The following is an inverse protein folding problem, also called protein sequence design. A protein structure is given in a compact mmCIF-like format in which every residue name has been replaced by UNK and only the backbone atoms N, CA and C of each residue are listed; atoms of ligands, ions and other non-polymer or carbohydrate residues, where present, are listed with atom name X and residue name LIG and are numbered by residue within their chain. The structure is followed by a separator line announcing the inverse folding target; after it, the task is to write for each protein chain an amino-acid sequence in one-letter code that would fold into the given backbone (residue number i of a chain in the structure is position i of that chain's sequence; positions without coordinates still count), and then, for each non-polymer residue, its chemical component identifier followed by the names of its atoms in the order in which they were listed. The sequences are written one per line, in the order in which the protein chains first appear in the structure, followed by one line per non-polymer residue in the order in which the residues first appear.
data_IF_605164595901
#
_entry.id   IF_605164595901
#
_cell.length_a   1.000
_cell.length_b   1.000
_cell.length_c   1.000
_cell.angle_alpha   90.00
_cell.angle_beta   90.00
_cell.angle_gamma   90.00
#
_symmetry.space_group_name_H-M   'P 1'
#
loop_
_entity.id
_entity.type
_entity.pdbx_description
1 polymer ?
#
# COMPACT_ATOMS: atom_id res chain seq x y z
N UNK A 1 -6.22 34.83 -16.32
CA UNK A 1 -5.58 33.33 -15.98
C UNK A 1 -4.49 33.27 -15.29
N UNK A 2 -5.12 32.98 -14.08
CA UNK A 2 -4.29 32.80 -12.66
C UNK A 2 -3.27 31.21 -12.87
N UNK A 3 -1.97 31.73 -12.61
CA UNK A 3 -0.83 30.21 -13.11
C UNK A 3 -1.05 30.01 -11.42
N UNK A 4 -1.28 28.23 -11.99
CA UNK A 4 -1.37 27.39 -10.81
C UNK A 4 -0.24 27.62 -9.91
N UNK A 5 -0.26 27.85 -8.62
CA UNK A 5 0.62 27.31 -7.62
C UNK A 5 1.67 26.43 -8.12
N UNK A 6 2.69 26.78 -7.98
CA UNK A 6 3.87 25.74 -8.20
C UNK A 6 3.96 25.28 -6.99
N UNK A 7 3.22 23.71 -7.08
CA UNK A 7 3.41 22.80 -5.63
C UNK A 7 4.90 22.52 -5.82
N UNK A 8 5.64 23.09 -4.59
CA UNK A 8 6.78 22.51 -4.57
C UNK A 8 6.87 21.03 -4.09
N UNK A 9 7.55 20.19 -4.91
CA UNK A 9 7.24 18.97 -4.79
C UNK A 9 8.20 18.89 -3.57
N UNK A 10 7.86 17.75 -2.70
CA UNK A 10 8.16 17.48 -1.48
C UNK A 10 9.75 16.89 -1.80
N UNK A 11 10.60 16.96 -0.76
CA UNK A 11 11.65 16.42 -1.30
C UNK A 11 11.76 15.55 -0.28
N UNK A 12 12.12 14.42 -0.99
CA UNK A 12 12.29 12.93 -0.54
C UNK A 12 13.29 12.71 0.90
N UNK A 13 12.71 12.33 1.54
CA UNK A 13 13.37 12.28 2.91
C UNK A 13 14.55 10.96 3.10
N UNK A 14 15.40 11.22 3.53
CA UNK A 14 16.38 10.43 3.56
C UNK A 14 17.53 10.23 5.24
N UNK A 15 17.10 9.17 5.87
CA UNK A 15 17.87 8.75 6.69
C UNK A 15 19.42 8.35 6.75
N UNK A 16 19.75 8.80 7.33
CA UNK A 16 21.73 8.80 7.86
C UNK A 16 22.15 8.41 8.36
N UNK A 17 22.64 7.12 9.33
CA UNK A 17 22.66 6.14 10.50
C UNK A 17 24.10 5.77 10.02
N UNK A 18 25.04 6.43 10.65
CA UNK A 18 26.97 6.55 10.75
C UNK A 18 27.53 6.69 11.86
N UNK A 19 28.22 5.97 12.36
CA UNK A 19 29.07 6.06 13.65
C UNK A 19 30.04 7.15 13.59
N UNK A 20 31.47 7.28 12.49
CA UNK A 20 32.35 8.22 12.09
C UNK A 20 31.53 9.16 11.82
N UNK A 21 32.06 10.95 12.45
CA UNK A 21 30.94 12.20 11.92
C UNK A 21 31.28 12.41 11.31
N UNK A 22 32.97 11.95 10.40
CA UNK A 22 33.20 12.93 8.76
C UNK A 22 32.60 11.98 8.04
N UNK A 23 32.31 10.61 8.21
CA UNK A 23 31.85 10.15 7.04
C UNK A 23 29.76 10.88 7.23
N UNK A 24 29.93 10.50 8.28
CA UNK A 24 28.29 10.97 8.49
C UNK A 24 28.45 12.43 7.72
N UNK A 25 29.00 13.45 8.08
CA UNK A 25 29.20 14.60 7.26
C UNK A 25 29.23 15.05 6.24
N UNK A 26 29.92 13.98 5.59
CA UNK A 26 30.13 14.04 4.03
C UNK A 26 29.11 13.36 3.67
N UNK A 27 28.36 12.38 3.81
CA UNK A 27 27.02 12.27 3.29
C UNK A 27 25.76 12.65 3.47
N UNK A 28 25.72 13.12 4.30
CA UNK A 28 24.37 14.65 4.70
C UNK A 28 24.82 16.11 3.76
N UNK A 29 26.30 16.69 4.09
CA UNK A 29 26.05 17.61 2.74
C UNK A 29 26.59 17.23 1.60
N UNK A 30 26.71 16.05 0.98
CA UNK A 30 26.14 15.41 -0.47
C UNK A 30 24.79 15.20 -0.48
N UNK A 31 24.42 14.52 0.09
CA UNK A 31 22.92 14.74 -0.08
C UNK A 31 22.21 15.85 -0.32
N UNK A 32 22.15 16.42 0.83
CA UNK A 32 21.49 17.44 0.94
C UNK A 32 21.87 18.73 -0.27
N UNK A 33 23.23 18.80 -0.94
CA UNK A 33 23.48 19.35 -2.12
C UNK A 33 23.16 18.92 -3.30
N UNK A 34 22.66 17.38 -3.50
CA UNK A 34 21.68 16.88 -4.59
C UNK A 34 20.06 17.09 -4.01
N UNK A 35 20.11 17.92 -2.93
CA UNK A 35 18.37 18.64 -2.84
C UNK A 35 17.62 17.10 -2.11
N UNK A 36 18.30 16.61 -1.96
CA UNK A 36 17.09 15.83 -0.54
C UNK A 36 16.99 16.38 0.71
N UNK A 37 16.32 16.48 1.34
CA UNK A 37 15.87 16.12 3.06
C UNK A 37 17.10 14.80 3.75
N UNK A 38 17.50 15.48 4.79
CA UNK A 38 18.64 14.69 5.32
C UNK A 38 18.51 14.94 6.79
N UNK A 39 18.06 13.35 7.39
CA UNK A 39 18.19 13.63 9.04
C UNK A 39 19.70 12.61 9.07
N UNK A 40 20.17 12.69 10.35
CA UNK A 40 21.29 12.34 10.87
C UNK A 40 21.21 11.86 11.87
N UNK A 41 21.46 9.99 12.08
CA UNK A 41 21.83 9.44 13.38
C UNK A 41 23.23 9.23 13.60
N UNK A 42 23.79 9.05 15.17
CA UNK A 42 25.17 9.12 15.02
C UNK A 42 25.06 7.76 15.56
N UNK A 43 24.63 6.77 16.22
CA UNK A 43 24.58 5.19 16.26
C UNK A 43 23.24 4.74 15.90
N UNK A 44 23.19 3.62 16.29
CA UNK A 44 21.81 2.51 15.91
C UNK A 44 20.54 2.64 16.62
N UNK A 45 20.85 3.39 18.25
CA UNK A 45 19.66 3.50 18.68
C UNK A 45 19.21 4.28 18.69
N UNK A 46 19.95 5.78 18.22
CA UNK A 46 19.78 6.98 17.33
C UNK A 46 18.53 7.06 16.43
N UNK A 47 19.40 6.17 15.10
CA UNK A 47 18.77 5.83 14.19
C UNK A 47 17.45 5.21 14.74
N UNK A 48 17.06 4.63 15.18
CA UNK A 48 15.85 3.67 15.07
C UNK A 48 15.05 4.23 16.01
N UNK A 49 14.98 5.41 16.78
CA UNK A 49 14.14 6.20 17.85
C UNK A 49 14.03 7.11 16.74
N UNK A 50 15.17 8.01 16.06
CA UNK A 50 14.42 8.26 14.95
C UNK A 50 13.59 7.83 13.75
N UNK A 51 13.41 6.46 13.51
CA UNK A 51 12.41 5.96 12.97
C UNK A 51 11.01 5.72 13.54
N UNK A 52 11.16 5.46 15.07
CA UNK A 52 10.17 5.81 15.29
C UNK A 52 9.33 6.74 15.87
N UNK A 53 10.15 7.74 15.63
CA UNK A 53 9.12 8.89 15.90
C UNK A 53 8.39 9.90 14.60
N UNK A 54 9.39 9.66 13.38
CA UNK A 54 9.05 9.79 11.79
C UNK A 54 8.23 8.96 11.25
N UNK A 55 7.83 7.76 12.15
CA UNK A 55 6.61 7.27 11.27
C UNK A 55 5.49 7.41 10.90
N UNK A 56 4.93 6.27 10.05
CA UNK A 56 3.62 7.02 8.79
C UNK A 56 3.98 7.80 8.40
N UNK A 57 3.50 8.98 8.03
CA UNK A 57 3.22 9.57 6.48
C UNK A 57 4.78 10.26 6.61
N UNK A 58 5.08 10.86 8.22
CA UNK A 58 6.38 11.32 8.25
C UNK A 58 7.74 10.20 8.14
N UNK A 59 7.75 9.39 7.96
CA UNK A 59 8.84 7.82 7.87
C UNK A 59 9.57 8.70 6.57
N UNK A 60 10.84 7.99 6.66
CA UNK A 60 12.30 8.37 5.48
C UNK A 60 11.70 7.38 4.83
N UNK A 61 12.10 7.85 3.51
CA UNK A 61 11.40 7.31 2.08
C UNK A 61 12.98 6.26 1.72
N UNK A 62 14.02 6.67 2.24
CA UNK A 62 15.52 5.80 2.05
C UNK A 62 15.82 6.05 3.45
N UNK A 63 16.94 5.14 3.45
CA UNK A 63 17.68 4.72 5.34
C UNK A 63 19.02 4.25 4.58
N UNK A 64 19.81 4.97 4.28
CA UNK A 64 21.40 4.85 4.37
C UNK A 64 21.66 4.01 5.93
N UNK A 65 22.14 2.93 6.33
CA UNK A 65 22.65 2.54 7.09
C UNK A 65 24.38 2.19 7.57
N UNK A 66 25.20 2.64 8.36
CA UNK A 66 25.95 1.78 8.31
C UNK A 66 26.10 0.31 9.16
N UNK A 67 26.93 -0.65 8.64
CA UNK A 67 26.42 -2.06 8.49
C UNK A 67 27.05 -2.43 10.15
N UNK A 68 28.34 -1.47 10.93
CA UNK A 68 28.54 -1.33 12.12
C UNK A 68 28.60 -0.32 12.78
N UNK A 69 27.58 -0.70 13.92
CA UNK A 69 27.54 0.91 14.58
C UNK A 69 27.02 0.33 16.09
N UNK A 70 27.58 1.31 17.05
CA UNK A 70 27.47 0.92 18.26
C UNK A 70 25.90 0.96 18.88
N UNK A 71 25.43 -0.03 19.59
CA UNK A 71 24.01 -0.20 20.14
C UNK A 71 22.72 -0.79 19.54
N UNK A 72 23.01 -1.02 18.07
CA UNK A 72 22.42 -1.38 17.04
C UNK A 72 22.93 -1.45 15.72
N UNK A 73 23.36 -2.75 15.13
CA UNK A 73 23.82 -2.87 13.80
C UNK A 73 22.80 -2.62 12.53
N UNK A 74 23.63 -2.14 11.41
CA UNK A 74 22.46 -1.75 10.24
C UNK A 74 21.62 -2.90 9.78
N UNK A 75 22.20 -3.87 10.17
CA UNK A 75 21.30 -5.80 9.69
C UNK A 75 20.07 -5.42 10.77
N UNK A 76 20.15 -5.49 11.74
CA UNK A 76 19.06 -5.44 12.96
C UNK A 76 18.14 -3.95 12.23
N UNK A 77 18.41 -2.73 12.34
CA UNK A 77 17.55 -1.92 11.90
C UNK A 77 16.92 -2.69 10.61
N UNK A 78 17.23 -3.07 9.59
CA UNK A 78 16.90 -3.63 8.33
C UNK A 78 15.89 -4.63 8.77
N UNK A 79 15.94 -5.52 9.54
CA UNK A 79 15.36 -6.59 9.81
C UNK A 79 13.92 -5.86 10.32
N UNK A 80 14.20 -5.09 11.22
CA UNK A 80 12.99 -4.08 12.41
C UNK A 80 12.39 -3.44 11.42
N UNK A 81 12.91 -2.91 10.44
CA UNK A 81 11.49 -2.23 9.42
C UNK A 81 11.47 -3.16 8.41
N UNK A 82 11.45 -4.18 8.25
CA UNK A 82 10.47 -5.11 7.29
C UNK A 82 10.03 -5.64 8.07
N UNK A 83 10.06 -5.70 9.59
CA UNK A 83 8.59 -6.12 10.83
C UNK A 83 8.08 -4.99 11.53
N UNK A 84 8.00 -4.07 11.25
CA UNK A 84 7.64 -2.66 11.50
C UNK A 84 6.55 -2.20 10.88
N UNK A 85 5.27 -2.31 10.82
CA UNK A 85 3.46 -1.30 9.93
C UNK A 85 4.40 -0.01 9.72
N UNK A 86 4.24 0.56 8.15
CA UNK A 86 4.23 1.99 8.22
C UNK A 86 5.62 2.00 7.36
N UNK A 87 6.70 0.98 7.14
CA UNK A 87 7.93 1.02 6.80
C UNK A 87 8.04 0.05 5.11
N UNK A 88 7.08 -0.46 4.82
CA UNK A 88 7.12 -1.16 3.42
C UNK A 88 7.57 -0.56 2.58
N UNK A 89 7.40 0.38 2.13
CA UNK A 89 7.96 1.13 1.50
C UNK A 89 9.68 1.99 1.36
N UNK A 90 9.77 1.99 2.61
CA UNK A 90 11.17 2.66 2.80
C UNK A 90 12.41 1.22 2.49
N UNK A 91 13.35 2.04 1.44
CA UNK A 91 14.03 1.43 0.78
C UNK A 91 15.62 1.77 1.55
N UNK A 92 16.18 0.55 1.99
CA UNK A 92 17.00 0.54 2.96
C UNK A 92 18.50 0.28 2.00
N UNK A 93 19.49 1.16 2.59
CA UNK A 93 20.63 0.69 1.90
C UNK A 93 21.88 0.94 2.88
N UNK A 94 22.72 -0.20 3.03
CA UNK A 94 23.89 -0.36 3.27
C UNK A 94 24.88 -0.15 3.44
N UNK A 95 25.84 0.73 3.89
CA UNK A 95 27.35 0.99 4.18
C UNK A 95 28.63 0.14 4.51
N UNK A 96 28.89 -0.42 3.64
CA UNK A 96 30.05 -1.42 4.32
C UNK A 96 31.28 -1.04 3.92
N UNK A 97 31.79 -1.76 4.99
CA UNK A 97 33.46 -1.83 4.62
C UNK A 97 34.03 -3.65 4.42
N UNK A 98 33.31 -4.48 4.56
CA UNK A 98 32.99 -5.45 3.81
C UNK A 98 32.68 -5.79 2.57
N UNK A 99 33.56 -6.49 2.02
CA UNK A 99 33.51 -7.23 0.65
C UNK A 99 33.40 -8.31 0.18
N UNK A 100 33.43 -8.87 1.01
CA UNK A 100 32.89 -10.41 0.74
C UNK A 100 31.68 -11.01 0.39
N UNK A 101 31.89 -11.98 -0.55
CA UNK A 101 30.29 -11.97 -1.41
C UNK A 101 28.89 -12.37 -0.50
N UNK A 102 29.64 -13.83 0.35
CA UNK A 102 28.43 -14.16 1.40
C UNK A 102 28.01 -12.51 2.65
N UNK A 103 28.92 -12.16 2.88
CA UNK A 103 28.23 -10.64 3.42
C UNK A 103 27.27 -9.76 2.70
N UNK A 104 27.34 -9.64 1.30
CA UNK A 104 26.61 -8.79 0.55
C UNK A 104 25.58 -9.60 0.23
N UNK A 105 25.48 -11.07 -0.09
CA UNK A 105 24.17 -11.94 0.27
C UNK A 105 23.50 -11.98 1.28
N UNK A 106 24.30 -12.08 2.63
CA UNK A 106 23.16 -11.70 3.85
C UNK A 106 22.67 -10.80 3.85
N UNK A 107 23.51 -9.57 3.51
CA UNK A 107 22.87 -7.95 3.64
C UNK A 107 21.25 -7.56 2.72
N UNK A 108 21.39 -8.56 1.51
CA UNK A 108 20.49 -8.50 0.66
C UNK A 108 18.94 -9.73 1.67
N UNK A 109 19.40 -10.76 1.74
CA UNK A 109 18.50 -11.82 2.31
C UNK A 109 17.41 -11.42 3.33
N UNK A 110 18.43 -10.34 4.15
CA UNK A 110 17.82 -9.53 5.47
C UNK A 110 16.48 -8.88 5.09
N UNK A 111 16.68 -8.38 4.29
CA UNK A 111 15.55 -7.01 3.61
C UNK A 111 16.33 -5.83 2.74
N UNK A 112 17.70 -5.68 2.99
CA UNK A 112 18.38 -4.25 1.77
C UNK A 112 18.21 -4.51 1.04
N UNK A 113 17.67 -3.55 0.53
CA UNK A 113 17.41 -3.37 -0.94
C UNK A 113 18.56 -3.17 -1.99
N UNK A 114 19.86 -2.36 -1.57
CA UNK A 114 21.23 -2.25 -2.11
C UNK A 114 21.75 -2.06 -0.73
N UNK A 115 23.33 -2.25 -1.13
CA UNK A 115 24.86 -1.66 -0.37
C UNK A 115 25.59 -1.15 -1.45
N UNK A 116 26.41 -0.42 -0.51
CA UNK A 116 27.47 0.70 -1.06
C UNK A 116 28.43 0.28 -0.20
N UNK A 117 29.68 -0.34 -1.02
CA UNK A 117 31.17 -0.61 -0.26
C UNK A 117 31.71 0.84 -0.02
N UNK A 118 32.54 0.66 1.20
CA UNK A 118 33.55 1.68 1.96
C UNK A 118 34.70 1.36 1.08
N UNK A 119 35.66 2.33 1.09
CA UNK A 119 35.26 3.86 0.50
C UNK A 119 34.27 3.77 -1.02
N UNK A 120 33.44 4.74 -0.79
CA UNK A 120 32.54 5.00 -1.57
C UNK A 120 32.65 6.33 -2.62
N UNK A 121 32.38 6.36 -3.74
CA UNK A 121 32.59 7.62 -4.79
C UNK A 121 31.67 8.52 -4.45
N UNK A 122 31.08 9.66 -4.76
CA UNK A 122 30.15 10.43 -4.07
C UNK A 122 28.88 10.41 -5.79
N UNK A 123 29.63 10.09 -6.97
CA UNK A 123 28.77 9.78 -8.07
C UNK A 123 28.15 8.02 -7.80
N UNK A 124 28.42 7.47 -7.42
CA UNK A 124 27.84 6.18 -7.17
C UNK A 124 26.85 6.20 -5.82
N UNK A 125 26.87 6.78 -4.81
CA UNK A 125 26.29 7.40 -3.91
C UNK A 125 25.11 7.44 -4.31
N UNK A 126 25.19 8.96 -5.06
CA UNK A 126 24.16 10.06 -6.06
C UNK A 126 23.02 9.06 -6.79
N UNK A 127 24.11 7.94 -7.31
CA UNK A 127 23.05 6.92 -8.51
C UNK A 127 22.67 5.56 -7.60
N UNK A 128 23.08 5.80 -6.32
CA UNK A 128 22.02 4.34 -5.65
C UNK A 128 21.02 5.05 -4.92
N UNK A 129 21.15 6.20 -4.41
CA UNK A 129 19.85 7.50 -3.92
C UNK A 129 18.89 7.13 -4.79
N UNK A 130 19.31 8.00 -6.43
CA UNK A 130 18.27 8.33 -7.29
C UNK A 130 17.54 6.81 -7.59
N UNK A 131 18.42 5.76 -7.61
CA UNK A 131 17.67 4.34 -7.89
C UNK A 131 16.80 3.82 -7.01
N UNK A 132 17.23 4.22 -5.61
CA UNK A 132 16.04 4.29 -4.35
C UNK A 132 14.98 5.03 -4.45
N UNK A 133 15.14 5.93 -5.07
CA UNK A 133 14.06 7.24 -4.74
C UNK A 133 12.98 6.75 -5.76
N UNK A 134 13.34 6.43 -7.34
CA UNK A 134 12.74 6.22 -8.42
C UNK A 134 11.84 5.14 -7.56
N UNK A 135 12.38 3.98 -7.45
CA UNK A 135 11.51 2.57 -6.81
C UNK A 135 10.34 3.15 -5.50
N UNK A 136 10.89 3.55 -4.35
CA UNK A 136 9.77 3.95 -3.78
C UNK A 136 8.42 4.91 -4.28
N UNK A 137 9.05 5.79 -5.32
CA UNK A 137 8.30 6.43 -6.25
C UNK A 137 7.14 5.86 -6.78
N UNK A 138 7.88 4.84 -7.36
CA UNK A 138 6.78 4.01 -8.42
C UNK A 138 6.23 2.82 -7.46
N UNK A 139 6.60 2.43 -6.58
CA UNK A 139 5.86 1.79 -5.61
C UNK A 139 4.76 2.01 -4.83
N UNK A 140 4.70 3.29 -4.29
CA UNK A 140 3.76 4.33 -4.06
C UNK A 140 3.08 4.63 -4.96
N UNK A 141 3.32 5.03 -6.08
CA UNK A 141 2.12 4.84 -7.21
C UNK A 141 1.25 3.59 -7.87
N UNK A 142 2.31 2.45 -7.59
CA UNK A 142 1.11 1.67 -7.78
C UNK A 142 0.06 1.32 -6.21
N UNK A 143 0.78 1.09 -5.17
CA UNK A 143 -0.34 1.06 -4.09
C UNK A 143 -1.20 2.38 -4.34
N UNK A 144 -1.40 3.22 -4.48
CA UNK A 144 -2.48 4.43 -4.95
C UNK A 144 -2.96 3.79 -5.99
N UNK A 145 -2.75 3.72 -6.85
CA UNK A 145 -3.71 2.92 -8.15
C UNK A 145 -4.41 1.96 -7.67
N UNK A 146 -3.86 0.78 -6.97
CA UNK A 146 -4.52 -0.50 -6.34
C UNK A 146 -5.54 -0.10 -5.33
N UNK A 147 -5.40 0.80 -4.57
CA UNK A 147 -6.73 0.92 -3.62
C UNK A 147 -7.92 1.88 -4.56
N UNK A 148 -7.23 2.90 -5.43
CA UNK A 148 -7.78 3.43 -6.59
C UNK A 148 -9.10 2.57 -7.51
N UNK A 149 -8.18 1.47 -7.35
CA UNK A 149 -9.32 0.38 -8.46
C UNK A 149 -9.97 -0.63 -7.72
N UNK A 150 -9.76 -0.67 -6.61
CA UNK A 150 -10.27 -1.20 -5.10
C UNK A 150 -11.96 -0.23 -5.01
N UNK A 151 -11.62 1.02 -4.44
CA UNK A 151 -12.41 1.70 -4.56
C UNK A 151 -13.55 1.45 -5.79
N UNK A 152 -12.92 2.00 -6.82
CA UNK A 152 -13.93 1.70 -8.10
C UNK A 152 -14.36 0.30 -8.46
N UNK A 153 -13.88 -0.95 -7.91
CA UNK A 153 -14.84 -2.26 -7.95
C UNK A 153 -15.99 -1.81 -7.19
N UNK A 154 -15.62 -1.44 -5.84
CA UNK A 154 -16.62 -1.77 -4.56
C UNK A 154 -18.07 -0.78 -4.99
N UNK A 155 -17.82 0.14 -5.74
CA UNK A 155 -18.82 1.23 -6.01
C UNK A 155 -19.90 0.39 -7.57
N UNK A 156 -18.83 -0.36 -8.26
CA UNK A 156 -19.43 -1.25 -9.00
C UNK A 156 -20.41 -2.25 -8.45
N UNK A 157 -19.62 -3.11 -7.20
CA UNK A 157 -20.59 -3.98 -6.94
C UNK A 157 -21.58 -3.12 -6.38
N UNK A 158 -21.70 -2.29 -5.87
CA UNK A 158 -23.04 -1.56 -4.81
C UNK A 158 -24.22 -0.93 -5.69
N UNK A 159 -23.93 -0.59 -7.13
CA UNK A 159 -24.40 -0.57 -8.17
C UNK A 159 -24.98 -1.35 -8.59
N UNK A 160 -24.49 -3.04 -8.76
CA UNK A 160 -25.19 -4.02 -9.29
C UNK A 160 -25.60 -4.62 -8.59
N UNK A 161 -26.00 -3.95 -7.11
CA UNK A 161 -26.85 -4.79 -5.94
C UNK A 161 -28.18 -4.06 -6.07
N UNK A 162 -28.70 -2.83 -7.33
CA UNK A 162 -29.80 -2.51 -7.51
C UNK A 162 -30.33 -3.19 -8.19
N UNK A 163 -31.50 -3.75 -8.39
CA UNK A 163 -32.45 -4.85 -8.94
C UNK A 163 -33.63 -3.63 -9.20
N UNK A 164 -33.92 -3.20 -10.80
CA UNK A 164 -34.93 -1.99 -10.82
C UNK A 164 -36.59 -2.77 -10.59
N UNK A 165 -37.34 -2.25 -9.56
CA UNK A 165 -38.16 -3.44 -9.17
C UNK A 165 -39.60 -2.19 -9.56
N UNK A 166 -40.32 -3.04 -10.51
CA UNK A 166 -41.50 -2.24 -10.61
C UNK A 166 -42.26 -2.01 -9.03
N UNK A 167 -42.57 -1.18 -8.93
CA UNK A 167 -43.58 -0.68 -7.64
C UNK A 167 -44.89 -1.33 -7.56
N UNK A 168 -45.18 -1.90 -8.89
CA UNK A 168 -46.92 -2.23 -8.19
C UNK A 168 -46.70 -3.86 -8.91
N UNK A 169 -46.30 -4.23 -9.42
CA UNK A 169 -46.56 -5.72 -10.01
C UNK A 169 -45.04 -6.76 -9.85
N UNK A 170 -44.23 -5.47 -8.81
CA UNK A 170 -43.01 -6.61 -8.38
C UNK A 170 -42.05 -6.79 -9.83
N UNK A 171 -42.57 -7.36 -10.65
CA UNK A 171 -41.22 -7.60 -12.05
C UNK A 171 -40.05 -7.01 -12.05
N UNK A 172 -38.75 -7.56 -12.08
CA UNK A 172 -37.69 -6.64 -12.96
C UNK A 172 -37.69 -6.41 -13.48
N UNK A 173 -36.32 -4.95 -13.87
CA UNK A 173 -36.31 -4.85 -15.25
C UNK A 173 -34.81 -5.66 -15.43
N UNK A 174 -34.68 -6.28 -16.91
CA UNK A 174 -33.64 -7.09 -17.03
C UNK A 174 -32.48 -5.79 -17.79
N UNK A 175 -31.09 -6.25 -18.26
CA UNK A 175 -30.16 -5.50 -18.73
C UNK A 175 -30.60 -5.25 -20.38
N UNK A 176 -31.69 -6.03 -20.97
CA UNK A 176 -32.56 -5.86 -22.39
C UNK A 176 -33.70 -4.79 -22.39
N UNK A 177 -33.55 -4.20 -21.16
CA UNK A 177 -34.86 -3.68 -20.82
C UNK A 177 -36.25 -4.11 -20.54
N UNK A 178 -36.41 -5.32 -20.43
CA UNK A 178 -38.22 -6.01 -20.21
C UNK A 178 -38.07 -6.41 -19.03
N UNK A 179 -39.40 -6.65 -18.75
CA UNK A 179 -39.85 -6.74 -17.28
C UNK A 179 -40.32 -8.58 -17.47
N UNK A 180 -39.27 -8.96 -16.43
CA UNK A 180 -39.66 -10.46 -15.88
C UNK A 180 -39.93 -10.52 -15.16
N UNK A 181 -40.50 -11.83 -14.90
CA UNK A 181 -40.34 -11.98 -12.59
C UNK A 181 -39.12 -12.11 -12.54
N UNK A 182 -39.49 -11.86 -10.49
CA UNK A 182 -37.74 -12.11 -10.26
C UNK A 182 -37.60 -13.52 -9.94
N UNK A 183 -38.39 -14.19 -9.95
CA UNK A 183 -38.14 -15.70 -9.60
C UNK A 183 -37.03 -16.20 -10.83
N UNK A 184 -37.87 -15.96 -12.29
CA UNK A 184 -36.70 -15.88 -13.47
C UNK A 184 -35.84 -15.12 -13.32
N UNK A 185 -35.50 -13.86 -13.47
CA UNK A 185 -34.58 -12.87 -12.89
C UNK A 185 -33.52 -13.58 -12.21
N UNK A 186 -33.80 -14.58 -10.98
CA UNK A 186 -33.05 -14.64 -10.06
C UNK A 186 -32.41 -16.06 -10.53
N UNK A 187 -33.01 -17.25 -10.91
CA UNK A 187 -32.70 -18.32 -11.87
C UNK A 187 -31.38 -17.76 -12.72
N UNK A 188 -31.74 -16.63 -13.28
CA UNK A 188 -31.02 -16.83 -14.95
C UNK A 188 -29.86 -16.32 -14.31
N UNK A 189 -29.65 -15.18 -13.71
CA UNK A 189 -28.71 -14.13 -12.93
C UNK A 189 -27.85 -14.54 -11.60
N UNK A 190 -28.18 -15.84 -11.22
CA UNK A 190 -27.65 -16.05 -10.05
C UNK A 190 -27.54 -17.53 -9.19
N UNK A 191 -26.67 -17.94 -8.84
CA UNK A 191 -26.61 -19.53 -8.12
C UNK A 191 -27.69 -20.06 -7.04
N UNK A 192 -28.50 -19.24 -7.12
CA UNK A 192 -29.64 -19.05 -5.79
C UNK A 192 -30.48 -20.22 -6.50
N UNK A 193 -31.04 -21.65 -5.79
CA UNK A 193 -31.65 -22.32 -6.27
C UNK A 193 -32.91 -22.13 -5.34
N UNK A 194 -34.08 -21.64 -6.19
CA UNK A 194 -35.63 -21.55 -5.65
C UNK A 194 -36.44 -22.89 -4.93
N UNK A 195 -36.85 -22.41 -4.39
CA UNK A 195 -37.83 -23.86 -3.30
C UNK A 195 -39.44 -23.13 -3.54
N UNK A 196 -40.61 -23.77 -3.96
CA UNK A 196 -41.54 -22.94 -3.76
C UNK A 196 -42.34 -23.65 -2.40
N UNK A 197 -42.68 -22.63 -1.78
CA UNK A 197 -43.59 -23.09 -0.79
C UNK A 197 -44.73 -22.11 -0.73
N UNK A 198 -45.86 -22.12 0.17
CA UNK A 198 -46.83 -21.20 0.42
C UNK A 198 -46.93 -20.79 1.51
N UNK A 199 -46.95 -19.37 1.79
CA UNK A 199 -46.67 -18.67 3.56
C UNK A 199 -48.35 -18.81 4.23
N UNK A 200 -48.16 -19.13 5.46
CA UNK A 200 -49.34 -19.40 6.10
C UNK A 200 -50.36 -18.14 5.65
N UNK A 201 -49.94 -16.68 5.72
CA UNK A 201 -51.20 -15.85 5.00
C UNK A 201 -51.85 -15.86 3.58
N UNK A 202 -50.98 -17.10 2.72
CA UNK A 202 -51.61 -16.88 1.08
C UNK A 202 -52.68 -18.09 1.25
N UNK A 203 -52.44 -19.22 2.28
CA UNK A 203 -52.68 -20.48 2.19
C UNK A 203 -53.63 -20.35 3.27
N UNK A 204 -54.22 -19.27 4.36
CA UNK A 204 -55.21 -18.63 4.65
C UNK A 204 -56.63 -17.77 4.11
N UNK A 205 -55.88 -17.23 2.53
CA UNK A 205 -56.70 -16.71 1.85
C UNK A 205 -56.91 -17.22 0.89
N UNK A 206 -56.15 -18.58 0.41
CA UNK A 206 -56.73 -19.71 -0.59
C UNK A 206 -57.88 -20.40 0.17
N UNK A 207 -57.25 -20.95 0.89
CA UNK A 207 -58.26 -21.56 2.19
C UNK A 207 -60.30 -20.94 2.05
N UNK A 208 -60.26 -19.67 2.35
CA UNK A 208 -61.12 -18.81 2.48
C UNK A 208 -62.12 -18.56 0.75
N UNK A 209 -61.03 -18.32 -0.28
CA UNK A 209 -61.75 -18.05 -1.53
C UNK A 209 -62.19 -19.74 -2.07
N UNK A 210 -61.45 -21.01 -1.19
CA UNK A 210 -62.31 -22.34 -1.69
C UNK A 210 -63.67 -22.74 -0.87
N UNK A 211 -63.70 -21.86 0.36
CA UNK A 211 -65.27 -22.06 1.01
C UNK A 211 -65.86 -20.95 0.16
N UNK A 212 -65.78 -20.02 0.00
CA UNK A 212 -66.32 -19.15 -0.68
C UNK A 212 -67.19 -19.33 -2.32
N UNK A 213 -66.31 -20.24 -2.86
CA UNK A 213 -66.78 -20.31 -4.47
C UNK A 213 -68.03 -21.52 -4.18
N UNK A 214 -69.13 -21.14 -4.81
CA UNK A 214 -70.31 -22.19 -4.65
C UNK A 214 -69.97 -23.11 -5.66
N UNK A 215 -70.31 -24.36 -5.84
CA UNK A 215 -70.09 -25.10 -6.64
C UNK A 215 -71.44 -25.34 -8.08
#
# INVERSE_FOLDING_TARGET
MIPAPLVRKAKTRILVAEDDPVTRKILAATLERLGWDVTTASDGSEAWRTLETLGGKDAPELVLLDWMMPGMDGIEICRKLRSTPGFEFTYVVLLTSRSEKEDLAMALATGANDYIAKPFHPIELESRVRVGERMVKLQRSLAARVTELEEALAHVQQLQGLLPICSYCKKVRNESNYWEQVDSYLSSHSTLKLTHGICPQCLEKMMKELEESPA
#
